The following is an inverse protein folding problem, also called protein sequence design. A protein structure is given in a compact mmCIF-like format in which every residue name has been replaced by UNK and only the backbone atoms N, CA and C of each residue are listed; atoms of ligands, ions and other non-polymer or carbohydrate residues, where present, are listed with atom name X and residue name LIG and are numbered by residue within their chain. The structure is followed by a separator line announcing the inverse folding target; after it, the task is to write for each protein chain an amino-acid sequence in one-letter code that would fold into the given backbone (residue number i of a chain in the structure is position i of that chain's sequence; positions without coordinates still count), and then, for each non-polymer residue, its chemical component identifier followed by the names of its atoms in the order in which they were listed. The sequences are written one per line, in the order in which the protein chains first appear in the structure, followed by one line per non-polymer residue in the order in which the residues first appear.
data_IF_252711289273
#
_entry.id   IF_252711289273
#
_cell.length_a   1.000
_cell.length_b   1.000
_cell.length_c   1.000
_cell.angle_alpha   90.00
_cell.angle_beta   90.00
_cell.angle_gamma   90.00
#
_symmetry.space_group_name_H-M   'P 1'
#
loop_
_entity.id
_entity.type
_entity.pdbx_description
1 polymer ?
#
# COMPACT_ATOMS: atom_id res chain seq x y z
N UNK A 1 12.07 -18.23 11.08
CA UNK A 1 10.81 -19.01 9.83
C UNK A 1 10.26 -17.64 9.33
N UNK A 2 10.20 -17.70 7.76
CA UNK A 2 9.93 -16.23 7.21
C UNK A 2 8.37 -16.11 6.89
N UNK A 3 7.64 -15.61 7.10
CA UNK A 3 6.23 -15.05 6.33
C UNK A 3 6.46 -14.75 5.11
N UNK A 4 5.42 -15.22 4.16
CA UNK A 4 5.02 -14.23 2.86
C UNK A 4 3.79 -14.55 2.76
N UNK A 5 3.45 -13.34 2.19
CA UNK A 5 2.35 -12.92 1.70
C UNK A 5 2.23 -12.39 0.08
N UNK A 6 1.19 -12.22 -0.65
CA UNK A 6 1.28 -12.00 -2.57
C UNK A 6 -0.05 -10.97 -1.98
N UNK A 7 0.18 -9.84 -3.00
CA UNK A 7 -1.21 -9.46 -3.41
C UNK A 7 -1.70 -8.99 -4.96
N UNK A 8 -2.30 -9.51 -5.83
CA UNK A 8 -2.98 -9.35 -7.14
C UNK A 8 -3.50 -8.15 -7.34
N UNK A 9 -2.97 -7.24 -8.00
CA UNK A 9 -3.47 -5.82 -8.05
C UNK A 9 -4.55 -5.70 -9.60
N UNK A 10 -5.70 -5.47 -9.22
CA UNK A 10 -6.59 -5.14 -10.46
C UNK A 10 -7.37 -4.37 -9.85
N UNK A 11 -8.10 -3.46 -11.32
CA UNK A 11 -8.92 -2.36 -10.90
C UNK A 11 -9.66 -2.38 -12.56
N UNK A 12 -10.35 -1.09 -12.04
CA UNK A 12 -11.68 -1.14 -13.62
C UNK A 12 -10.87 -0.86 -15.07
N UNK A 13 -9.46 -0.24 -14.71
CA UNK A 13 -8.61 0.34 -15.85
C UNK A 13 -7.75 -0.84 -16.18
N UNK A 14 -6.35 -0.21 -16.94
CA UNK A 14 -5.35 -1.00 -17.24
C UNK A 14 -3.78 -1.28 -16.21
N UNK A 15 -4.35 -0.66 -15.28
CA UNK A 15 -3.73 -0.55 -13.94
C UNK A 15 -3.43 -2.39 -13.23
N UNK A 16 -2.40 -3.11 -13.67
CA UNK A 16 -2.49 -4.20 -13.06
C UNK A 16 -1.39 -4.59 -12.04
N UNK A 17 -1.10 -5.45 -10.73
CA UNK A 17 0.36 -5.97 -10.65
C UNK A 17 0.53 -6.73 -10.05
N UNK A 18 1.60 -7.22 -9.06
CA UNK A 18 2.03 -8.20 -8.29
C UNK A 18 2.89 -7.69 -7.29
N UNK A 19 2.47 -8.18 -6.20
CA UNK A 19 3.39 -7.33 -4.65
C UNK A 19 3.40 -8.20 -4.08
N UNK A 20 4.63 -9.04 -3.32
CA UNK A 20 5.25 -9.79 -2.25
C UNK A 20 5.54 -8.77 -1.66
N UNK A 21 5.56 -9.60 0.19
CA UNK A 21 5.81 -9.32 1.21
C UNK A 21 6.26 -10.83 1.79
N UNK A 22 7.61 -10.33 3.11
CA UNK A 22 8.75 -11.08 3.00
C UNK A 22 8.73 -10.49 4.50
N UNK A 23 8.47 -11.39 5.22
CA UNK A 23 9.27 -10.84 7.18
C UNK A 23 9.71 -12.21 7.57
N UNK A 24 11.16 -12.25 8.07
CA UNK A 24 12.20 -13.19 8.29
C UNK A 24 11.70 -13.73 10.12
N UNK A 25 11.24 -12.49 10.17
CA UNK A 25 10.61 -12.62 12.23
C UNK A 25 9.73 -11.96 12.54
N UNK A 26 8.71 -11.79 13.58
CA UNK A 26 7.90 -11.02 14.27
C UNK A 26 8.52 -10.00 13.99
N UNK A 27 9.71 -9.50 14.76
CA UNK A 27 10.02 -7.89 15.12
C UNK A 27 10.94 -7.80 13.85
N UNK A 28 10.58 -8.17 12.57
CA UNK A 28 11.65 -8.02 12.14
C UNK A 28 10.95 -7.10 10.55
N UNK A 29 11.32 -5.85 9.83
CA UNK A 29 10.93 -5.81 8.74
C UNK A 29 10.55 -6.28 7.85
N UNK A 30 9.59 -5.85 7.26
CA UNK A 30 8.64 -6.35 6.28
C UNK A 30 9.32 -6.06 4.76
N UNK A 31 9.70 -6.57 3.69
CA UNK A 31 10.27 -6.07 2.46
C UNK A 31 8.89 -6.29 1.62
N UNK A 32 8.86 -5.67 1.05
CA UNK A 32 7.48 -5.67 0.06
C UNK A 32 7.98 -5.36 -1.15
N UNK A 33 8.32 -6.46 -2.13
CA UNK A 33 8.28 -6.14 -3.77
C UNK A 33 7.57 -6.41 -4.70
N UNK A 34 8.06 -6.19 -5.78
CA UNK A 34 6.54 -6.37 -7.01
C UNK A 34 6.80 -5.70 -7.69
N UNK A 35 5.94 -5.35 -9.25
CA UNK A 35 5.98 -4.67 -10.04
C UNK A 35 4.40 -3.98 -10.45
N UNK A 36 3.69 -2.86 -10.66
CA UNK A 36 2.73 -2.64 -11.07
C UNK A 36 2.81 -1.87 -12.50
N UNK A 37 1.96 -2.16 -13.27
CA UNK A 37 2.11 -1.91 -14.40
C UNK A 37 0.91 -0.93 -15.03
N UNK A 38 0.58 -0.25 -16.35
CA UNK A 38 0.00 0.41 -16.77
C UNK A 38 -0.23 2.15 -15.90
N UNK A 39 0.40 2.13 -15.04
CA UNK A 39 0.44 3.44 -14.81
C UNK A 39 0.85 4.45 -15.45
N UNK A 40 0.45 5.98 -15.22
CA UNK A 40 1.18 6.90 -16.13
C UNK A 40 2.42 7.50 -15.33
N UNK A 41 3.16 7.76 -15.63
CA UNK A 41 4.94 7.97 -15.42
C UNK A 41 4.35 9.21 -14.29
N UNK A 42 5.29 8.83 -13.53
CA UNK A 42 5.35 9.36 -11.97
C UNK A 42 4.96 8.99 -11.02
N UNK A 43 4.99 9.20 -9.83
CA UNK A 43 4.80 9.05 -8.40
C UNK A 43 3.18 9.29 -8.29
N UNK A 44 2.77 7.64 -7.43
CA UNK A 44 1.59 7.53 -7.30
C UNK A 44 1.17 6.63 -5.87
N UNK A 45 0.48 7.29 -5.18
CA UNK A 45 0.04 6.53 -3.43
C UNK A 45 0.34 5.31 -3.55
N UNK A 46 0.58 4.87 -2.71
CA UNK A 46 0.73 3.05 -2.10
C UNK A 46 0.82 3.11 -0.99
N UNK A 47 -0.68 2.55 -0.58
CA UNK A 47 -1.34 2.34 0.90
C UNK A 47 -1.70 0.98 1.11
N UNK A 48 -1.43 0.40 2.65
CA UNK A 48 -2.54 -0.56 2.78
C UNK A 48 -4.03 0.41 3.27
N UNK A 49 -4.70 -0.21 2.84
CA UNK A 49 -5.97 0.06 3.75
C UNK A 49 -6.77 -0.87 4.62
N UNK A 50 -8.03 -0.69 5.34
CA UNK A 50 -8.37 -1.56 6.44
C UNK A 50 -8.71 -2.89 6.46
N UNK A 51 -9.73 -2.27 5.01
CA UNK A 51 -10.57 -3.77 4.54
C UNK A 51 -9.73 -4.55 3.71
N UNK A 52 -10.28 -6.02 3.55
CA UNK A 52 -9.59 -6.69 2.66
C UNK A 52 -11.44 -7.11 1.95
N UNK A 53 -12.33 -6.58 1.46
CA UNK A 53 -13.34 -6.19 1.07
C UNK A 53 -13.70 -5.36 -0.40
N UNK A 54 -13.26 -6.38 -1.37
CA UNK A 54 -13.32 -6.24 -2.78
C UNK A 54 -14.53 -6.36 -3.19
N UNK A 55 -15.79 -6.26 -2.43
CA UNK A 55 -16.93 -6.34 -3.47
C UNK A 55 -17.54 -5.14 -4.25
N UNK A 56 -17.19 -3.93 -3.17
CA UNK A 56 -17.33 -2.68 -4.66
C UNK A 56 -16.33 -2.39 -4.91
N UNK A 57 -15.41 -2.88 -5.86
CA UNK A 57 -14.28 -2.95 -6.27
C UNK A 57 -12.94 -2.08 -5.36
N UNK A 58 -12.53 -1.35 -5.33
CA UNK A 58 -11.35 -0.48 -4.40
C UNK A 58 -12.13 -0.13 -3.11
N UNK A 59 -13.24 0.88 -3.71
CA UNK A 59 -13.87 1.80 -2.41
C UNK A 59 -14.58 0.91 -1.00
N UNK A 60 -14.32 -0.65 -1.31
CA UNK A 60 -14.94 -1.17 -0.11
C UNK A 60 -13.45 -1.22 0.84
N UNK A 61 -12.71 -1.42 0.53
CA UNK A 61 -11.07 -1.90 1.11
C UNK A 61 -11.26 -0.83 2.07
N UNK A 62 -12.35 0.59 2.11
CA UNK A 62 -12.10 1.36 3.33
C UNK A 62 -11.14 2.38 3.73
N UNK A 63 -10.80 3.19 4.29
CA UNK A 63 -9.29 4.15 4.64
C UNK A 63 -7.72 3.24 4.72
N UNK A 64 -7.31 4.22 4.97
CA UNK A 64 -5.99 3.60 5.64
C UNK A 64 -5.66 3.03 6.61
N UNK A 65 -4.86 1.57 6.45
CA UNK A 65 -4.55 0.84 7.75
C UNK A 65 -4.14 1.87 8.53
N UNK A 66 -5.13 2.20 9.95
CA UNK A 66 -4.66 3.19 11.15
C UNK A 66 -5.35 2.81 12.00
N UNK A 67 -4.24 1.57 12.73
CA UNK A 67 -5.11 0.63 14.10
C UNK A 67 -4.50 2.12 15.53
N UNK A 68 -3.47 2.99 14.91
CA UNK A 68 -3.35 4.13 16.38
C UNK A 68 -3.90 4.84 16.25
N UNK A 69 -4.77 5.45 15.46
CA UNK A 69 -5.14 6.60 15.42
C UNK A 69 -4.55 7.75 14.95
N UNK A 70 -3.24 7.67 14.48
CA UNK A 70 -2.88 8.56 13.54
C UNK A 70 -2.78 9.48 12.29
N UNK A 71 -2.30 10.63 12.13
CA UNK A 71 -2.79 11.36 10.85
C UNK A 71 -1.42 10.37 9.86
N UNK A 72 -2.00 10.90 8.64
CA UNK A 72 -1.38 10.10 7.32
C UNK A 72 -0.15 10.89 7.35
N UNK A 73 1.08 10.63 6.88
CA UNK A 73 2.79 11.12 6.96
C UNK A 73 3.19 9.76 5.68
N UNK A 74 4.83 10.11 5.87
CA UNK A 74 5.51 9.28 5.48
C UNK A 74 5.99 7.86 5.54
N UNK A 75 6.75 6.91 5.46
CA UNK A 75 6.98 5.55 5.48
C UNK A 75 7.93 6.00 6.86
N UNK A 76 8.74 7.24 6.31
CA UNK A 76 9.65 7.26 7.69
C UNK A 76 9.34 7.92 8.62
N UNK A 77 8.24 8.84 9.08
CA UNK A 77 7.36 9.73 10.00
C UNK A 77 6.96 8.93 10.92
N UNK A 78 7.38 9.38 12.37
CA UNK A 78 6.58 8.65 13.87
C UNK A 78 4.85 8.98 13.65
N UNK A 79 4.74 10.03 12.75
CA UNK A 79 3.02 10.50 12.68
C UNK A 79 2.74 10.04 11.64
N UNK A 80 2.51 8.43 11.02
CA UNK A 80 2.10 7.76 9.80
C UNK A 80 0.58 6.61 10.22
N UNK A 81 -0.01 6.70 9.44
CA UNK A 81 -0.65 5.70 9.69
C UNK A 81 0.07 4.46 9.12
N UNK A 82 0.08 2.79 9.96
CA UNK A 82 0.79 1.78 9.19
C UNK A 82 0.24 1.41 8.02
N UNK A 83 -0.50 1.89 7.14
CA UNK A 83 -0.78 1.31 5.89
C UNK A 83 -0.02 2.21 4.92
N UNK A 84 0.78 3.17 5.47
CA UNK A 84 1.41 4.50 4.44
C UNK A 84 2.59 4.42 3.92
N UNK A 85 2.43 3.91 2.82
CA UNK A 85 4.13 3.33 2.32
C UNK A 85 4.52 4.17 1.42
N UNK A 86 3.74 5.38 1.43
CA UNK A 86 4.50 6.26 0.28
C UNK A 86 4.19 5.93 -1.00
N UNK A 87 4.96 6.28 -2.00
CA UNK A 87 4.63 6.46 -3.73
C UNK A 87 4.99 5.36 -4.22
N UNK A 88 4.80 4.72 -4.92
CA UNK A 88 5.65 3.76 -6.07
C UNK A 88 5.76 4.71 -7.31
N UNK A 89 7.42 5.00 -7.96
CA UNK A 89 7.56 5.70 -9.30
C UNK A 89 7.57 5.10 -10.76
N UNK A 90 6.30 5.47 -11.23
CA UNK A 90 6.29 4.52 -12.75
C UNK A 90 7.49 5.39 -13.79
N UNK A 91 7.72 4.12 -14.75
CA UNK A 91 9.06 4.80 -15.50
C UNK A 91 8.32 5.01 -17.02
N UNK A 92 8.67 5.43 -17.80
CA UNK A 92 8.49 6.31 -19.10
C UNK A 92 7.37 5.42 -19.72
N UNK A 93 7.30 3.86 -19.22
CA UNK A 93 6.84 2.72 -20.01
C UNK A 93 5.08 2.53 -18.67
N UNK A 94 5.53 3.24 -17.67
CA UNK A 94 4.16 3.21 -17.02
C UNK A 94 4.23 1.71 -15.91
N UNK A 95 5.89 1.78 -16.10
CA UNK A 95 6.58 -0.02 -15.16
C UNK A 95 6.47 0.76 -13.37
N UNK A 96 6.29 0.97 -12.42
CA UNK A 96 6.61 0.63 -11.49
C UNK A 96 7.12 -0.47 -10.29
N UNK A 97 8.46 -0.47 -10.55
CA UNK A 97 9.14 -1.58 -9.70
C UNK A 97 9.63 -1.09 -8.02
N UNK A 98 9.12 -1.79 -7.18
CA UNK A 98 8.58 -1.86 -5.73
C UNK A 98 9.98 -2.51 -5.28
N UNK A 99 10.32 -1.31 -3.96
CA UNK A 99 11.31 -1.86 -3.17
C UNK A 99 11.44 -1.36 -2.54
N UNK A 100 10.62 -2.36 -1.01
CA UNK A 100 10.03 -0.75 0.54
C UNK A 100 10.76 -2.31 1.23
N UNK A 101 11.08 -1.26 2.18
CA UNK A 101 11.51 -1.76 3.79
C UNK A 101 10.98 -1.56 4.78
N UNK A 102 9.62 -1.84 5.25
CA UNK A 102 9.03 -1.03 6.13
C UNK A 102 9.07 -1.95 7.66
N UNK A 103 9.04 -0.85 8.69
CA UNK A 103 8.99 -1.13 9.85
C UNK A 103 8.16 -1.37 10.54
N UNK A 104 6.97 -0.94 10.50
CA UNK A 104 5.65 -1.00 11.01
C UNK A 104 4.13 -1.89 10.59
N UNK A 105 4.66 -2.00 9.09
CA UNK A 105 4.09 -3.11 8.61
C UNK A 105 4.63 -4.68 9.13
N UNK A 106 3.28 -5.57 9.84
CA UNK A 106 3.45 -6.64 9.90
C UNK A 106 2.96 -7.73 9.40
N UNK A 107 3.42 -9.21 9.11
CA UNK A 107 2.41 -10.18 8.58
C UNK A 107 1.81 -10.75 9.45
N UNK A 108 2.29 -10.64 11.10
CA UNK A 108 1.86 -11.63 12.10
C UNK A 108 1.18 -10.82 13.34
N UNK A 109 0.40 -11.88 14.04
CA UNK A 109 0.04 -11.10 14.93
C UNK A 109 -1.71 -10.20 14.93
N UNK A 110 -2.14 -9.59 16.16
CA UNK A 110 -3.46 -9.07 15.28
C UNK A 110 -3.22 -7.60 14.67
N UNK A 111 -1.73 -7.29 14.70
CA UNK A 111 -2.13 -6.06 13.71
C UNK A 111 -1.68 -6.47 12.46
N UNK A 112 -1.49 -7.72 12.04
CA UNK A 112 -0.91 -8.43 10.62
C UNK A 112 -1.67 -7.34 9.52
N UNK A 113 -1.31 -7.19 8.26
CA UNK A 113 -1.99 -6.84 7.50
C UNK A 113 -2.50 -7.56 6.51
N UNK A 114 -2.02 -8.81 6.34
CA UNK A 114 -2.65 -10.51 5.96
C UNK A 114 -4.52 -9.90 6.36
N UNK A 115 -4.97 -10.12 4.64
CA UNK A 115 -6.32 -10.32 4.96
C UNK A 115 -7.15 -8.67 4.74
N UNK A 116 -5.84 -7.71 4.67
CA UNK A 116 -6.70 -6.03 4.43
C UNK A 116 -5.79 -6.16 2.77
N UNK A 117 -6.14 -4.96 2.21
CA UNK A 117 -5.78 -4.72 0.76
C UNK A 117 -5.07 -3.81 1.00
N UNK A 118 -4.02 -3.83 -0.42
CA UNK A 118 -3.13 -3.07 -0.94
C UNK A 118 -3.93 -2.15 -1.91
N UNK A 119 -3.84 -0.51 -2.13
CA UNK A 119 -4.16 0.29 -3.28
C UNK A 119 -3.01 0.84 -3.77
N UNK A 120 -3.23 1.32 -5.12
CA UNK A 120 -2.20 2.05 -5.92
C UNK A 120 -3.16 3.09 -6.12
N UNK A 121 -2.82 4.34 -6.41
CA UNK A 121 -3.64 5.82 -6.38
C UNK A 121 -3.14 6.49 -7.82
N UNK A 122 -4.17 7.39 -8.34
CA UNK A 122 -3.72 8.01 -9.55
C UNK A 122 -2.88 9.21 -9.42
N UNK A 123 -2.50 9.65 -8.05
CA UNK A 123 -1.64 10.70 -8.30
C UNK A 123 -0.84 10.33 -6.85
N UNK A 124 -0.25 11.42 -6.87
CA UNK A 124 1.11 11.79 -5.88
C UNK A 124 0.96 12.01 -4.48
N UNK A 125 0.88 10.62 -3.84
CA UNK A 125 1.47 11.22 -1.62
C UNK A 125 1.82 12.11 -1.56
N UNK A 126 0.87 13.18 -1.12
CA UNK A 126 1.85 14.25 -0.74
C UNK A 126 2.60 14.36 0.66
N UNK A 127 3.18 12.90 1.61
CA UNK A 127 3.03 12.44 2.69
C UNK A 127 2.85 13.41 4.22
N UNK A 128 1.41 13.68 3.91
CA UNK A 128 1.25 15.15 4.55
C UNK A 128 1.33 16.27 4.90
N UNK A 129 2.17 16.26 3.40
CA UNK A 129 3.04 17.95 4.06
C UNK A 129 2.25 18.92 2.47
N UNK A 130 1.74 18.63 2.15
CA UNK A 130 1.05 19.66 0.52
C UNK A 130 0.69 20.24 1.04
N UNK A 131 0.16 20.92 2.00
CA UNK A 131 -0.63 22.03 2.94
C UNK A 131 -2.56 21.57 2.16
N UNK A 132 -3.05 20.42 1.49
CA UNK A 132 -4.54 20.76 1.18
C UNK A 132 -5.07 19.95 2.43
N UNK A 133 -6.54 19.85 2.42
CA UNK A 133 -7.33 19.47 3.58
C UNK A 133 -7.24 18.27 3.58
N UNK A 134 -7.28 17.35 2.84
CA UNK A 134 -6.69 15.47 2.25
C UNK A 134 -5.57 15.18 2.90
N UNK A 135 -4.48 16.29 2.83
CA UNK A 135 -2.89 15.82 3.06
C UNK A 135 -2.84 15.14 4.18
N UNK A 136 -3.56 15.17 5.72
CA UNK A 136 -3.63 14.48 6.74
C UNK A 136 -3.94 13.17 6.65
N UNK A 137 -5.35 12.74 5.85
CA UNK A 137 -5.89 11.77 5.84
C UNK A 137 -5.66 10.82 5.44
N UNK A 138 -5.34 11.39 3.41
CA UNK A 138 -5.33 10.10 2.51
C UNK A 138 -4.11 10.75 2.12
N UNK A 139 -3.03 12.12 2.12
CA UNK A 139 -2.43 12.31 1.56
C UNK A 139 -2.16 12.76 -0.08
N UNK A 140 -3.68 13.54 0.11
CA UNK A 140 -4.38 13.74 -1.68
C UNK A 140 -3.99 12.79 -2.92
N UNK A 141 -3.87 11.71 -2.43
CA UNK A 141 -3.19 10.52 -3.39
C UNK A 141 -4.38 10.23 -4.45
N UNK A 142 -5.85 10.43 -4.96
CA UNK A 142 -6.40 10.73 -5.43
C UNK A 142 -7.35 9.50 -5.40
N UNK A 143 -7.66 9.29 -7.11
CA UNK A 143 -8.39 8.23 -7.27
C UNK A 143 -7.21 6.55 -6.56
N UNK A 144 -8.63 5.37 -7.04
CA UNK A 144 -8.02 4.45 -6.35
C UNK A 144 -8.23 3.24 -7.94
N UNK A 145 -7.02 3.14 -8.40
CA UNK A 145 -6.91 2.82 -10.14
C UNK A 145 -6.90 1.09 -9.74
N UNK A 146 -5.98 0.61 -8.52
CA UNK A 146 -5.87 -1.39 -8.73
C UNK A 146 -6.03 -1.18 -7.03
N UNK A 147 -6.65 -2.37 -6.68
CA UNK A 147 -6.52 -3.26 -5.29
C UNK A 147 -6.60 -4.55 -5.47
N UNK A 148 -6.14 -5.08 -4.42
CA UNK A 148 -6.10 -6.41 -4.09
C UNK A 148 -6.08 -7.15 -2.36
N UNK A 149 -6.24 -8.04 -1.97
CA UNK A 149 -6.65 -8.27 -1.14
C UNK A 149 -4.75 -9.04 -0.83
N UNK A 150 -4.58 -8.81 0.15
CA UNK A 150 -3.23 -9.49 1.02
C UNK A 150 -3.63 -10.43 1.55
N UNK A 151 -2.50 -11.49 0.54
CA UNK A 151 -3.15 -13.18 0.90
C UNK A 151 -1.70 -14.01 1.68
N UNK A 152 -1.74 -14.93 2.08
CA UNK A 152 -0.92 -15.82 2.69
C UNK A 152 -0.55 -16.49 1.34
N UNK A 153 1.18 -16.72 0.98
CA UNK A 153 1.72 -17.45 0.05
C UNK A 153 2.77 -18.69 0.61
N UNK A 154 2.86 -19.44 -0.26
CA UNK A 154 4.11 -20.78 0.21
C UNK A 154 4.82 -19.81 -0.19
N UNK A 155 6.03 -20.00 0.88
CA UNK A 155 7.65 -19.24 1.18
C UNK A 155 8.43 -19.66 -0.41
#
# INVERSE_FOLDING_TARGET
MALNAVCVLKGDGAVTGTVKFVQEGADKPVKVSGQITGLEPGNHGFHVHEFGDNTNGCVSAGAHYNPHGKTHGAPDDAERHVGDLGNVVADASGVANIDISDSQVTLTGPLSVVGRTVVVHADVDDLGKGGHELSKTTGNAGARLACGVIGITKA
#
